data_IF_252202079037
#
_entry.id   IF_252202079037
#
_cell.length_a   1.000
_cell.length_b   1.000
_cell.length_c   1.000
_cell.angle_alpha   90.00
_cell.angle_beta   90.00
_cell.angle_gamma   90.00
#
_symmetry.space_group_name_H-M   'P 1'
#
loop_
_entity.id
_entity.type
_entity.pdbx_description
1 polymer ?
#
# COMPACT_ATOMS: atom_id res chain seq x y z
N UNK A 1 -18.53 -17.87 16.29
CA UNK A 1 -18.24 -19.00 16.26
C UNK A 1 -18.85 -19.77 17.16
N UNK A 2 -18.52 -21.37 17.03
CA UNK A 2 -19.39 -22.29 18.27
C UNK A 2 -18.30 -23.11 18.19
N UNK A 3 -17.62 -22.83 19.65
CA UNK A 3 -16.89 -23.36 20.52
C UNK A 3 -17.70 -25.03 20.82
N UNK A 4 -17.63 -26.13 19.97
CA UNK A 4 -17.40 -27.11 20.62
C UNK A 4 -16.53 -27.82 21.64
N UNK A 5 -17.35 -27.51 23.14
CA UNK A 5 -16.78 -28.89 23.95
C UNK A 5 -16.60 -29.83 23.83
N UNK A 6 -15.38 -30.37 24.04
CA UNK A 6 -14.41 -31.34 23.90
C UNK A 6 -15.40 -32.54 24.38
N UNK A 7 -15.35 -33.37 23.35
CA UNK A 7 -16.48 -34.72 23.84
C UNK A 7 -15.67 -35.45 25.03
N UNK A 8 -15.89 -36.01 26.34
CA UNK A 8 -15.63 -36.48 26.96
C UNK A 8 -15.15 -38.08 26.65
N UNK A 9 -14.09 -38.12 26.71
CA UNK A 9 -13.33 -39.33 26.47
C UNK A 9 -11.89 -39.45 25.99
N UNK A 10 -11.46 -38.96 25.10
CA UNK A 10 -10.51 -38.86 24.33
C UNK A 10 -9.15 -37.45 24.87
N UNK A 11 -8.00 -38.02 25.47
CA UNK A 11 -7.16 -36.85 25.73
C UNK A 11 -6.15 -36.39 24.62
N UNK A 12 -6.48 -36.34 23.22
CA UNK A 12 -6.15 -35.29 22.19
C UNK A 12 -6.68 -35.65 21.27
N UNK A 13 -7.33 -34.37 21.18
CA UNK A 13 -8.31 -33.54 19.95
C UNK A 13 -7.05 -32.86 18.85
N UNK A 14 -7.28 -32.99 17.86
CA UNK A 14 -6.60 -32.32 16.68
C UNK A 14 -7.70 -31.68 16.34
N UNK A 15 -7.65 -29.75 16.54
CA UNK A 15 -8.43 -28.80 16.01
C UNK A 15 -8.48 -28.60 14.61
N UNK A 16 -8.60 -29.40 13.54
CA UNK A 16 -8.62 -28.72 11.79
C UNK A 16 -9.49 -27.66 11.89
N UNK A 17 -9.29 -26.69 12.25
CA UNK A 17 -9.91 -24.98 11.80
C UNK A 17 -8.90 -24.04 11.25
N UNK A 18 -9.36 -23.16 10.09
CA UNK A 18 -8.62 -22.18 9.77
C UNK A 18 -9.00 -20.89 10.82
N UNK A 19 -8.05 -21.25 11.54
CA UNK A 19 -7.79 -20.06 12.29
C UNK A 19 -7.16 -19.08 11.45
N UNK A 20 -7.45 -17.66 12.65
CA UNK A 20 -6.97 -16.45 11.77
C UNK A 20 -5.63 -15.73 12.69
N UNK A 21 -5.11 -15.34 12.18
CA UNK A 21 -4.21 -14.60 13.05
C UNK A 21 -4.19 -12.53 12.22
N UNK A 22 -3.98 -11.78 13.82
CA UNK A 22 -4.59 -10.82 12.63
C UNK A 22 -3.63 -9.91 13.39
N UNK A 23 -3.02 -8.81 12.80
CA UNK A 23 -1.75 -8.05 13.20
C UNK A 23 -2.40 -6.68 13.10
N UNK A 24 -2.71 -5.78 14.25
CA UNK A 24 -2.89 -4.13 13.89
C UNK A 24 -1.75 -3.47 13.74
N UNK A 25 -1.74 -2.71 12.48
CA UNK A 25 -1.23 -1.97 11.72
C UNK A 25 -0.71 -1.06 12.04
N UNK A 26 0.73 -0.49 12.44
CA UNK A 26 1.14 0.84 12.83
C UNK A 26 1.98 1.30 11.65
N UNK A 27 1.77 2.74 11.98
CA UNK A 27 2.88 3.69 10.92
C UNK A 27 4.23 3.39 11.29
N UNK A 28 4.51 3.17 12.28
CA UNK A 28 5.81 2.93 12.68
C UNK A 28 6.77 1.60 11.95
N UNK A 29 5.66 0.98 11.86
CA UNK A 29 6.38 -0.43 11.03
C UNK A 29 7.32 0.02 9.59
N UNK A 30 7.24 0.94 9.33
CA UNK A 30 7.85 1.39 8.15
C UNK A 30 9.59 1.93 8.37
N UNK A 31 9.19 2.48 9.95
CA UNK A 31 10.26 3.35 10.74
C UNK A 31 11.18 1.98 10.39
N UNK A 32 12.77 2.73 10.11
CA UNK A 32 14.06 2.20 9.97
C UNK A 32 13.43 0.47 9.44
N UNK A 33 13.07 0.06 8.33
CA UNK A 33 12.37 -1.15 7.88
C UNK A 33 14.42 -1.82 7.54
N UNK A 34 13.67 -3.40 8.16
CA UNK A 34 15.19 -3.87 7.55
C UNK A 34 15.03 -4.38 5.99
N UNK A 35 16.52 -4.10 5.30
CA UNK A 35 16.72 -4.36 4.05
C UNK A 35 16.60 -5.87 3.78
N UNK A 36 16.87 -6.69 5.22
CA UNK A 36 17.31 -8.25 4.77
C UNK A 36 16.03 -8.86 5.61
N UNK A 37 16.03 -10.27 5.05
CA UNK A 37 14.46 -10.83 5.95
C UNK A 37 15.10 -11.51 7.22
N UNK A 38 16.20 -11.97 6.84
CA UNK A 38 17.18 -12.50 8.43
C UNK A 38 17.08 -11.15 9.87
N UNK A 39 17.33 -9.95 9.35
CA UNK A 39 17.03 -8.75 10.33
C UNK A 39 15.90 -8.38 10.86
N UNK A 40 14.86 -8.45 9.43
CA UNK A 40 13.23 -8.29 9.63
C UNK A 40 12.92 -9.55 11.43
N UNK A 41 13.25 -11.07 10.84
CA UNK A 41 12.62 -12.17 11.77
C UNK A 41 13.52 -11.84 13.25
N UNK A 42 14.89 -11.27 13.08
CA UNK A 42 15.15 -10.81 14.38
C UNK A 42 15.08 -9.63 15.28
N UNK A 43 13.67 -9.22 15.12
CA UNK A 43 13.08 -8.47 15.60
C UNK A 43 12.00 -8.64 16.67
N UNK A 44 12.48 -8.03 17.74
CA UNK A 44 11.17 -8.54 18.77
C UNK A 44 10.12 -7.36 18.67
N UNK A 45 9.28 -7.67 17.45
CA UNK A 45 8.48 -6.45 16.97
C UNK A 45 7.48 -7.54 16.51
N UNK A 46 6.35 -7.00 16.35
CA UNK A 46 4.89 -7.22 15.53
C UNK A 46 5.52 -7.94 13.86
N UNK A 47 6.20 -6.68 13.24
CA UNK A 47 6.58 -7.05 12.10
C UNK A 47 7.36 -8.30 11.67
N UNK A 48 8.51 -8.68 12.91
CA UNK A 48 8.82 -9.61 13.16
C UNK A 48 8.79 -10.94 13.15
N UNK A 49 7.57 -10.58 14.12
CA UNK A 49 6.54 -12.16 14.00
C UNK A 49 6.29 -12.34 12.75
N UNK A 50 5.52 -11.22 12.40
CA UNK A 50 4.96 -11.72 10.57
C UNK A 50 5.65 -12.21 9.92
N UNK A 51 7.06 -11.67 9.76
CA UNK A 51 7.93 -12.04 8.81
C UNK A 51 8.28 -13.64 9.10
N UNK A 52 7.94 -14.03 10.48
CA UNK A 52 8.62 -15.70 10.70
C UNK A 52 7.21 -16.34 10.21
N UNK A 53 5.56 -15.88 10.53
CA UNK A 53 4.60 -16.64 9.72
C UNK A 53 4.68 -16.31 8.33
N UNK A 54 5.33 -15.55 7.52
CA UNK A 54 5.33 -15.60 6.01
C UNK A 54 6.63 -16.91 5.45
N UNK A 55 7.69 -16.75 6.42
CA UNK A 55 8.70 -18.27 6.08
C UNK A 55 8.10 -19.59 6.75
N UNK A 56 7.13 -19.13 7.43
CA UNK A 56 6.27 -21.04 8.11
C UNK A 56 5.37 -21.46 6.12
N UNK A 57 4.48 -19.51 6.05
CA UNK A 57 3.96 -19.99 4.94
C UNK A 57 4.25 -20.45 3.49
N UNK A 58 5.57 -20.30 3.27
CA UNK A 58 6.24 -20.62 2.21
C UNK A 58 6.92 -21.85 2.55
N UNK A 59 7.55 -22.18 3.47
CA UNK A 59 8.06 -23.79 3.49
C UNK A 59 7.61 -24.94 3.45
N UNK A 60 6.21 -25.03 4.71
CA UNK A 60 5.43 -25.73 5.36
C UNK A 60 4.15 -26.11 4.05
N UNK A 61 3.63 -27.82 4.29
CA UNK A 61 2.82 -28.07 3.58
C UNK A 61 1.57 -28.06 4.96
N UNK A 62 1.49 -27.56 5.86
CA UNK A 62 0.90 -27.64 6.94
C UNK A 62 -0.72 -26.36 6.99
N UNK A 63 -1.58 -26.75 7.81
CA UNK A 63 -2.79 -25.83 8.05
C UNK A 63 -2.81 -24.98 8.47
N UNK A 64 -2.01 -24.25 7.64
CA UNK A 64 -1.77 -22.73 8.03
C UNK A 64 -2.72 -21.95 8.48
N UNK A 65 -2.86 -20.84 9.21
CA UNK A 65 -3.77 -19.81 9.48
C UNK A 65 -3.85 -19.05 8.02
N UNK A 66 -5.24 -17.93 8.19
CA UNK A 66 -5.28 -17.05 7.69
C UNK A 66 -4.40 -15.67 8.04
N UNK A 67 -3.56 -15.02 7.76
CA UNK A 67 -2.61 -14.16 8.02
C UNK A 67 -3.48 -12.52 7.94
N UNK A 68 -3.65 -11.58 8.48
CA UNK A 68 -4.60 -10.58 8.24
C UNK A 68 -3.68 -9.00 8.72
N UNK A 69 -3.83 -8.21 8.29
CA UNK A 69 -3.22 -6.71 8.82
C UNK A 69 -4.48 -5.92 8.73
N UNK A 70 -4.58 -5.32 10.28
CA UNK A 70 -5.87 -4.48 10.21
C UNK A 70 -4.82 -2.99 10.72
N UNK A 71 -5.16 -1.87 9.39
CA UNK A 71 -5.67 -0.60 9.74
C UNK A 71 -7.05 -0.14 9.68
N UNK A 72 -6.73 0.89 10.57
CA UNK A 72 -7.83 1.64 11.34
C UNK A 72 -7.92 2.86 10.78
N UNK A 73 -6.79 3.59 10.40
CA UNK A 73 -6.09 5.21 10.08
C UNK A 73 -6.57 5.38 8.33
N UNK A 74 -6.47 4.20 7.80
CA UNK A 74 -6.12 4.07 5.95
C UNK A 74 -7.26 4.46 5.49
N UNK A 75 -6.86 5.79 4.64
CA UNK A 75 -8.04 5.87 4.05
C UNK A 75 -8.16 4.63 2.86
N UNK A 76 -9.55 4.38 1.95
CA UNK A 76 -9.61 3.90 0.91
C UNK A 76 -10.45 3.97 -0.42
N UNK A 77 -10.51 3.44 -1.02
CA UNK A 77 -11.43 3.81 -2.41
C UNK A 77 -11.91 2.44 -2.89
N UNK A 78 -13.38 2.56 -3.26
CA UNK A 78 -13.78 1.26 -4.11
C UNK A 78 -14.26 1.73 -5.11
N UNK A 79 -13.80 0.47 -5.90
CA UNK A 79 -13.78 0.39 -7.88
C UNK A 79 -15.28 1.10 -7.93
N UNK A 80 -15.62 1.40 -9.00
CA UNK A 80 -17.22 1.78 -9.00
C UNK A 80 -17.87 0.40 -9.51
N UNK A 81 -19.26 0.34 -8.76
CA UNK A 81 -19.90 -0.75 -8.68
C UNK A 81 -19.43 -1.59 -7.75
N UNK A 82 -18.09 -1.58 -7.29
CA UNK A 82 -17.98 -2.72 -6.16
C UNK A 82 -18.77 -2.71 -4.60
N UNK A 83 -19.15 -3.67 -4.00
CA UNK A 83 -19.82 -3.40 -2.95
C UNK A 83 -18.96 -4.40 -1.87
N UNK A 84 -18.75 -3.73 -0.44
CA UNK A 84 -18.08 -4.31 0.43
C UNK A 84 -18.40 -5.05 1.46
N UNK A 85 -19.09 -6.10 1.76
CA UNK A 85 -19.48 -6.72 2.57
C UNK A 85 -18.45 -6.54 4.10
N UNK A 86 -19.03 -6.50 5.33
CA UNK A 86 -18.84 -6.38 6.07
C UNK A 86 -17.39 -7.85 6.84
N UNK A 87 -16.68 -8.17 7.30
CA UNK A 87 -15.83 -9.25 7.09
C UNK A 87 -15.51 -9.09 8.63
N UNK A 88 -15.61 -8.27 9.71
CA UNK A 88 -15.20 -8.22 10.98
C UNK A 88 -15.93 -6.83 11.31
N UNK A 89 -16.27 -6.91 12.71
CA UNK A 89 -16.89 -6.02 13.61
C UNK A 89 -16.53 -5.57 14.93
N UNK A 90 -16.13 -4.86 15.44
CA UNK A 90 -15.60 -4.66 16.91
C UNK A 90 -16.99 -3.60 17.29
N UNK A 91 -16.75 -3.31 18.67
CA UNK A 91 -17.22 -2.56 18.94
C UNK A 91 -17.59 -1.19 18.48
N UNK A 92 -16.69 -0.82 18.14
CA UNK A 92 -16.55 0.59 16.98
C UNK A 92 -17.03 1.08 15.69
N UNK A 93 -16.98 0.05 14.96
CA UNK A 93 -16.51 0.25 14.05
C UNK A 93 -17.09 -1.23 13.06
N UNK A 94 -17.26 -1.17 11.69
CA UNK A 94 -17.23 -2.18 10.97
C UNK A 94 -16.09 -2.06 9.74
N UNK A 95 -15.12 -3.44 9.58
CA UNK A 95 -14.54 -3.98 8.87
C UNK A 95 -14.83 -4.66 7.54
N UNK A 96 -14.27 -4.16 6.52
CA UNK A 96 -14.22 -4.70 5.09
C UNK A 96 -12.77 -5.25 4.63
N UNK A 97 -12.85 -6.25 3.93
CA UNK A 97 -11.20 -6.83 3.05
C UNK A 97 -11.59 -5.88 1.78
N UNK A 98 -10.35 -5.41 2.05
CA UNK A 98 -9.95 -4.41 0.41
C UNK A 98 -8.47 -4.75 -0.53
N UNK A 99 -8.49 -4.35 -1.52
CA UNK A 99 -7.06 -5.00 -2.29
C UNK A 99 -6.28 -3.80 -2.10
N UNK A 100 -4.67 -4.24 -1.65
CA UNK A 100 -3.60 -3.16 -1.41
C UNK A 100 -3.51 -1.96 -2.04
N UNK A 101 -3.76 -1.77 -3.38
CA UNK A 101 -3.98 -0.92 -4.44
C UNK A 101 -5.27 0.22 -4.03
N UNK A 102 -6.37 -0.64 -3.19
CA UNK A 102 -7.41 0.70 -2.74
C UNK A 102 -6.82 1.44 -2.14
N UNK A 103 -5.87 1.43 -1.13
CA UNK A 103 -5.48 1.92 0.15
C UNK A 103 -4.97 3.42 -0.13
N UNK A 104 -5.48 4.78 -0.41
CA UNK A 104 -4.84 5.70 0.17
C UNK A 104 -4.33 6.64 1.22
N UNK A 105 -3.09 7.80 1.10
CA UNK A 105 -2.35 8.18 1.70
C UNK A 105 -3.41 9.13 2.76
N UNK A 106 -3.30 9.70 3.59
CA UNK A 106 -4.28 10.52 4.31
C UNK A 106 -3.77 12.25 4.28
N UNK A 107 -2.82 12.09 3.16
CA UNK A 107 -2.33 13.66 3.09
C UNK A 107 -2.40 13.56 1.48
N UNK A 108 -2.12 12.96 0.71
CA UNK A 108 -2.18 12.73 -0.81
C UNK A 108 -2.71 11.89 -1.28
N UNK A 109 -4.69 12.13 -1.27
CA UNK A 109 -5.10 10.80 -2.27
C UNK A 109 -4.18 10.15 -3.59
N UNK A 110 -3.83 10.74 -3.59
CA UNK A 110 -2.46 9.77 -5.01
C UNK A 110 -1.54 8.85 -4.83
N UNK A 111 -1.06 8.93 -3.39
CA UNK A 111 0.35 8.21 -3.09
C UNK A 111 -0.42 6.64 -2.35
N UNK A 112 0.06 5.76 -2.47
CA UNK A 112 -0.60 4.29 -1.52
C UNK A 112 -0.47 4.46 -0.33
N UNK A 113 -1.80 4.33 0.87
CA UNK A 113 -1.23 4.43 1.86
C UNK A 113 -0.33 3.58 2.85
N UNK A 114 -0.31 4.15 4.07
CA UNK A 114 1.21 3.43 4.79
C UNK A 114 1.54 2.20 5.07
N UNK A 115 0.21 1.55 5.22
CA UNK A 115 0.05 -0.54 5.07
C UNK A 115 0.63 -0.74 3.64
N UNK A 116 0.47 -0.09 2.83
CA UNK A 116 0.68 -0.60 1.65
C UNK A 116 1.80 -0.60 1.03
N UNK A 117 2.43 0.24 1.52
CA UNK A 117 4.36 0.77 1.81
C UNK A 117 4.51 -0.26 2.22
N UNK A 118 4.68 -0.51 3.33
CA UNK A 118 5.04 -1.94 4.82
C UNK A 118 4.70 -2.37 3.62
N UNK A 119 3.42 -3.03 3.03
CA UNK A 119 3.47 -4.48 2.51
C UNK A 119 4.27 -4.86 1.15
N UNK A 120 4.40 -3.50 0.52
CA UNK A 120 5.53 -3.40 -0.46
C UNK A 120 6.71 -3.74 -0.38
N UNK A 121 7.35 -3.49 0.77
CA UNK A 121 8.64 -3.39 1.67
C UNK A 121 8.76 -4.64 1.70
N UNK A 122 7.90 -5.51 2.65
CA UNK A 122 7.73 -6.90 3.19
C UNK A 122 8.06 -7.71 2.12
N UNK A 123 7.22 -7.64 1.18
CA UNK A 123 7.31 -8.26 -0.35
C UNK A 123 8.89 -7.94 -1.26
N UNK A 124 8.90 -7.40 -1.10
CA UNK A 124 11.05 -6.86 -1.29
C UNK A 124 12.08 -7.56 -0.80
N UNK A 125 11.17 -8.29 0.32
CA UNK A 125 12.72 -8.34 1.54
C UNK A 125 12.39 -10.11 1.53
N UNK A 126 10.71 -10.52 1.25
CA UNK A 126 10.15 -12.25 1.51
C UNK A 126 9.43 -12.67 0.93
N UNK A 127 9.14 -11.77 -0.97
CA UNK A 127 9.13 -13.16 -1.68
C UNK A 127 9.89 -13.61 -2.27
N UNK A 128 9.46 -14.90 -2.72
CA UNK A 128 10.79 -15.76 -2.94
C UNK A 128 10.91 -15.78 -4.52
N UNK A 129 11.34 -14.93 -5.32
CA UNK A 129 11.62 -14.73 -6.78
C UNK A 129 12.71 -16.12 -7.43
N UNK A 130 12.87 -16.91 -6.41
CA UNK A 130 13.57 -18.08 -7.32
C UNK A 130 13.21 -18.11 -8.54
N UNK A 131 12.88 -18.11 -9.26
CA UNK A 131 12.85 -18.08 -11.19
C UNK A 131 14.05 -18.42 -11.98
N UNK A 132 14.88 -18.34 -11.39
CA UNK A 132 15.84 -18.82 -12.38
C UNK A 132 15.82 -20.26 -12.65
N UNK A 133 15.75 -21.43 -11.88
CA UNK A 133 16.00 -22.78 -11.77
C UNK A 133 14.68 -23.63 -12.09
N UNK A 134 13.44 -23.13 -11.79
CA UNK A 134 12.53 -23.71 -12.51
C UNK A 134 11.70 -23.48 -13.73
N UNK A 135 12.32 -21.90 -14.50
CA UNK A 135 11.95 -22.37 -15.86
C UNK A 135 12.98 -23.26 -16.48
N UNK A 136 14.10 -23.04 -16.34
CA UNK A 136 15.71 -24.19 -17.11
C UNK A 136 14.37 -26.14 -16.88
N UNK A 137 13.91 -26.20 -16.00
CA UNK A 137 13.34 -27.30 -15.70
C UNK A 137 11.84 -27.44 -16.32
N UNK A 138 11.18 -26.41 -16.98
CA UNK A 138 9.65 -26.07 -17.65
C UNK A 138 8.74 -26.28 -16.48
N UNK A 139 9.09 -25.89 -15.14
CA UNK A 139 8.37 -25.87 -14.40
C UNK A 139 7.12 -24.56 -13.83
N UNK A 140 6.43 -24.36 -14.15
CA UNK A 140 5.17 -22.91 -13.69
C UNK A 140 5.89 -22.72 -12.03
N UNK A 141 6.65 -21.66 -12.11
CA UNK A 141 7.18 -20.68 -11.28
C UNK A 141 6.10 -20.80 -10.09
N UNK A 142 6.20 -21.65 -8.81
CA UNK A 142 5.70 -21.48 -7.67
C UNK A 142 5.98 -20.16 -6.95
N UNK A 143 6.18 -19.21 -7.42
CA UNK A 143 6.42 -17.89 -6.91
C UNK A 143 5.93 -17.75 -5.65
N UNK A 144 6.20 -17.45 -4.77
CA UNK A 144 5.67 -17.82 -3.33
C UNK A 144 5.55 -15.49 -3.20
N UNK A 145 4.58 -15.23 -2.96
CA UNK A 145 4.49 -13.46 -2.82
C UNK A 145 3.43 -13.47 -1.60
N UNK A 146 3.99 -12.90 -0.88
CA UNK A 146 3.30 -12.13 0.46
C UNK A 146 1.82 -11.76 0.53
N UNK A 147 2.01 -10.70 -0.76
CA UNK A 147 0.33 -10.16 -1.02
C UNK A 147 -0.40 -11.42 -0.94
N UNK A 148 -0.16 -12.20 -1.60
CA UNK A 148 -1.40 -13.36 -1.53
C UNK A 148 -1.63 -14.30 -0.48
N UNK A 149 -0.92 -14.06 0.58
CA UNK A 149 -1.00 -14.82 1.42
C UNK A 149 -1.19 -14.04 2.76
N UNK A 150 -1.17 -12.36 2.33
CA UNK A 150 -2.03 -12.01 3.61
C UNK A 150 -3.17 -11.00 3.02
N UNK A 151 -4.11 -10.84 4.19
CA UNK A 151 -5.33 -9.89 3.51
C UNK A 151 -5.22 -8.71 4.18
N UNK A 152 -5.79 -7.90 3.95
CA UNK A 152 -6.15 -6.60 4.77
C UNK A 152 -7.22 -6.05 5.54
N UNK A 153 -7.96 -6.06 6.08
CA UNK A 153 -8.75 -5.27 6.57
C UNK A 153 -9.14 -3.98 6.87
N UNK A 154 -9.68 -3.10 6.93
CA UNK A 154 -9.75 -1.86 7.06
C UNK A 154 -11.09 -1.05 7.31
N UNK A 155 -11.34 -0.15 8.44
CA UNK A 155 -12.44 0.11 8.81
C UNK A 155 -13.45 0.71 7.48
N UNK A 156 -14.51 0.05 7.41
CA UNK A 156 -15.35 0.69 6.26
C UNK A 156 -15.79 2.43 6.35
N UNK A 157 -15.74 2.68 7.17
CA UNK A 157 -16.15 4.24 7.38
C UNK A 157 -15.09 4.60 6.98
N UNK A 158 -13.70 4.54 6.22
CA UNK A 158 -12.76 5.10 6.24
C UNK A 158 -12.69 4.94 4.30
N UNK A 159 -13.85 5.11 3.53
CA UNK A 159 -13.87 5.51 2.10
C UNK A 159 -14.51 6.52 1.86
N UNK A 160 -13.49 6.77 0.63
CA UNK A 160 -13.66 8.28 -0.12
C UNK A 160 -14.70 7.48 -1.04
N UNK A 161 -14.85 9.06 -1.23
CA UNK A 161 -15.55 8.74 -2.53
C UNK A 161 -14.34 9.56 -3.61
N UNK A 162 -14.54 8.85 -4.96
CA UNK A 162 -13.47 8.57 -6.18
C UNK A 162 -14.24 10.27 -6.69
N UNK A 163 -13.61 11.72 -5.83
CA UNK A 163 -13.77 12.72 -6.84
C UNK A 163 -12.66 12.51 -7.91
N UNK A 164 -13.50 12.15 -8.85
CA UNK A 164 -13.22 12.78 -10.49
C UNK A 164 -14.04 13.58 -10.58
N UNK A 165 -13.04 15.01 -9.68
CA UNK A 165 -13.75 16.16 -10.54
C UNK A 165 -13.40 16.35 -12.14
N UNK A 166 -14.72 16.02 -12.50
CA UNK A 166 -14.48 16.29 -14.50
C UNK A 166 -14.54 17.80 -14.32
N UNK A 167 -13.09 17.90 -14.51
CA UNK A 167 -12.99 19.63 -14.85
C UNK A 167 -13.53 19.97 -16.18
N UNK A 168 -15.04 20.05 -16.28
CA UNK A 168 -15.66 20.94 -17.42
C UNK A 168 -15.62 22.01 -17.12
N UNK A 169 -14.20 22.23 -17.22
CA UNK A 169 -13.82 23.75 -18.04
C UNK A 169 -14.65 24.18 -19.07
N UNK A 170 -16.00 24.70 -18.99
CA UNK A 170 -16.63 25.45 -19.82
C UNK A 170 -15.90 27.19 -20.18
N UNK A 171 -14.98 26.74 -21.46
CA UNK A 171 -14.60 27.89 -22.03
C UNK A 171 -15.53 28.34 -22.77
N UNK A 172 -16.69 29.31 -22.08
CA UNK A 172 -17.56 29.94 -22.41
C UNK A 172 -16.28 31.14 -22.94
N UNK A 173 -15.99 31.13 -24.55
CA UNK A 173 -15.50 32.22 -25.31
C UNK A 173 -16.24 33.25 -24.97
N UNK A 174 -16.61 34.22 -24.73
CA UNK A 174 -16.97 35.83 -24.99
C UNK A 174 -16.02 36.07 -25.41
N UNK A 175 -16.23 36.44 -26.80
CA UNK A 175 -15.62 37.03 -27.84
C UNK A 175 -16.05 38.90 -27.15
N UNK A 176 -14.90 39.23 -26.81
CA UNK A 176 -14.67 40.66 -26.39
C UNK A 176 -13.60 41.46 -27.12
N UNK A 177 -13.85 41.89 -28.14
CA UNK A 177 -13.14 42.74 -29.19
C UNK A 177 -13.06 44.15 -28.55
N UNK A 178 -11.60 44.34 -27.62
CA UNK A 178 -10.87 45.46 -27.35
C UNK A 178 -9.53 45.51 -28.22
N UNK A 179 -9.92 46.72 -29.50
CA UNK A 179 -9.22 46.73 -30.11
C UNK A 179 -7.80 47.21 -29.54
N UNK A 180 -6.27 46.61 -29.20
CA UNK A 180 -5.20 46.99 -28.75
C UNK A 180 -4.85 48.55 -29.81
N UNK A 181 -4.95 49.73 -30.07
CA UNK A 181 -3.79 50.04 -30.61
C UNK A 181 -2.55 50.33 -30.06
N UNK A 182 -1.64 50.42 -30.88
CA UNK A 182 0.00 50.40 -30.64
C UNK A 182 0.30 51.88 -30.27
N UNK A 183 1.09 52.37 -29.60
CA UNK A 183 1.44 53.38 -29.61
C UNK A 183 3.09 52.92 -29.24
N UNK A 184 4.08 53.24 -30.17
CA UNK A 184 5.20 53.01 -30.17
C UNK A 184 5.99 54.60 -29.83
N UNK A 185 6.38 54.36 -28.72
CA UNK A 185 7.71 55.62 -28.42
C UNK A 185 8.74 54.34 -28.26
N UNK A 186 9.64 55.02 -29.57
CA UNK A 186 10.93 55.28 -29.73
C UNK A 186 12.07 55.99 -29.28
N UNK A 187 12.40 55.92 -28.27
CA UNK A 187 13.45 56.86 -27.73
C UNK A 187 14.76 56.10 -27.99
N UNK A 188 15.91 56.42 -29.09
CA UNK A 188 17.10 55.90 -29.33
C UNK A 188 17.81 56.94 -28.66
N UNK A 189 19.36 57.21 -27.79
CA UNK A 189 20.37 57.31 -27.93
C UNK A 189 21.00 57.00 -26.69
N UNK A 190 22.06 56.57 -27.05
CA UNK A 190 23.41 56.62 -26.73
C UNK A 190 24.80 56.23 -25.27
N UNK A 191 25.59 56.12 -26.01
CA UNK A 191 26.81 55.75 -24.74
C UNK A 191 27.01 54.07 -24.20
N UNK A 192 28.07 53.64 -24.80
CA UNK A 192 29.74 53.84 -25.10
C UNK A 192 30.19 52.53 -24.18
N UNK A 193 30.62 51.86 -24.83
CA UNK A 193 32.46 51.64 -24.65
C UNK A 193 32.75 51.55 -23.31
N UNK A 194 33.58 50.75 -22.75
CA UNK A 194 34.87 49.87 -23.44
C UNK A 194 35.35 49.19 -21.90
N UNK A 195 36.18 47.85 -21.95
CA UNK A 195 36.96 47.90 -20.57
C UNK A 195 36.92 46.19 -20.33
N UNK A 196 37.45 45.62 -20.92
CA UNK A 196 38.36 44.32 -20.64
C UNK A 196 39.29 44.43 -19.63
N UNK A 197 39.96 43.06 -19.33
CA UNK A 197 41.35 42.66 -18.57
C UNK A 197 41.09 42.30 -17.01
N UNK A 198 41.91 41.20 -16.62
CA UNK A 198 42.38 40.51 -16.75
C UNK A 198 43.68 40.91 -15.63
N UNK A 199 43.71 39.72 -14.48
CA UNK A 199 44.48 38.91 -14.15
C UNK A 199 44.93 38.87 -12.30
N UNK A 200 44.86 37.86 -11.53
CA UNK A 200 45.65 36.64 -11.25
C UNK A 200 46.39 36.39 -10.19
N UNK A 201 46.59 35.46 -10.12
CA UNK A 201 47.38 34.56 -8.95
C UNK A 201 47.40 33.08 -8.68
#
# INVERSE_FOLDING_TARGET
>A
MKLLAPFLGTRTFTIKERWNIAFKFDHSWNNAFPSRENRLKRENSPRGLLAHWVEILSEESVPAPNLWIIDDDVRWVARPGQVFETVYRDCEADYVQINWEATRDNTISLLKGAVARFMDSLGLVCDNEDMYDLQELGLEPMAFRVKDHIKLLVRKDNEMQDYMEEDNGTDNETEDDTEIEFEYESDDLSGGSDGSDQEGE
#
